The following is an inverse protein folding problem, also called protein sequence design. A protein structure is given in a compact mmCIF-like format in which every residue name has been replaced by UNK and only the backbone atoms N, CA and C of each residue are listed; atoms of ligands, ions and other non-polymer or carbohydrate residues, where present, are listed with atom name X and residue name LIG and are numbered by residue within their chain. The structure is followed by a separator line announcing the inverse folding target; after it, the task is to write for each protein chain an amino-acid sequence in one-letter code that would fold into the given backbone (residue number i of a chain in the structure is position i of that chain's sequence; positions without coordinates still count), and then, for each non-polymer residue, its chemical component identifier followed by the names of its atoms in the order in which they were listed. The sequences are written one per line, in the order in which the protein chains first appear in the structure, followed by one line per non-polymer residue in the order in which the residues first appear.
data_IF_246396764266
#
_entry.id   IF_246396764266
#
_cell.length_a   1.000
_cell.length_b   1.000
_cell.length_c   1.000
_cell.angle_alpha   90.00
_cell.angle_beta   90.00
_cell.angle_gamma   90.00
#
_symmetry.space_group_name_H-M   'P 1'
#
loop_
_entity.id
_entity.type
_entity.pdbx_description
1 polymer ?
#
# COMPACT_ATOMS: atom_id res chain seq x y z
N UNK A 1 -0.50 2.90 19.76
CA UNK A 1 -0.71 1.59 19.52
C UNK A 1 -0.98 0.93 18.29
N UNK A 2 -0.05 0.52 17.35
CA UNK A 2 -0.23 -0.26 16.31
C UNK A 2 0.82 -0.87 15.99
N UNK A 3 2.14 -1.07 16.84
CA UNK A 3 3.61 -1.84 16.22
C UNK A 3 3.28 -3.43 16.37
N UNK A 4 2.23 -3.98 16.27
CA UNK A 4 1.88 -5.21 16.54
C UNK A 4 1.45 -6.13 15.70
N UNK A 5 0.87 -5.25 14.67
CA UNK A 5 0.66 -5.94 13.59
C UNK A 5 1.61 -6.15 11.99
N UNK A 6 2.82 -6.94 12.31
CA UNK A 6 3.46 -7.36 10.87
C UNK A 6 3.04 -7.47 9.71
N UNK A 7 1.63 -6.64 9.11
CA UNK A 7 0.51 -7.02 8.06
C UNK A 7 1.47 -6.12 6.90
N UNK A 8 2.19 -7.03 6.13
CA UNK A 8 2.96 -6.58 5.19
C UNK A 8 2.21 -6.76 3.81
N UNK A 9 0.86 -7.09 3.72
CA UNK A 9 0.28 -7.16 2.59
C UNK A 9 -0.93 -7.56 2.80
N UNK A 10 -2.11 -7.69 2.36
CA UNK A 10 -3.29 -7.62 2.37
C UNK A 10 -3.57 -7.77 0.58
N UNK A 11 -4.27 -9.35 0.18
CA UNK A 11 -4.56 -9.35 -0.74
C UNK A 11 -5.90 -9.91 -0.55
N UNK A 12 -6.70 -9.83 -1.63
CA UNK A 12 -8.25 -10.18 -1.84
C UNK A 12 -8.94 -9.82 -3.25
N UNK A 13 -9.38 -10.97 -3.67
CA UNK A 13 -9.52 -11.13 -5.60
C UNK A 13 -8.90 -10.83 -6.32
N UNK A 14 -8.55 -9.76 -6.97
CA UNK A 14 -7.63 -9.51 -8.09
C UNK A 14 -6.81 -8.41 -7.46
N UNK A 15 -7.35 -7.86 -6.41
CA UNK A 15 -6.31 -6.63 -5.59
C UNK A 15 -5.42 -6.79 -4.68
N UNK A 16 -4.73 -6.57 -4.75
CA UNK A 16 -2.81 -6.48 -3.70
C UNK A 16 -2.51 -5.72 -2.89
N UNK A 17 -2.83 -5.09 -1.75
CA UNK A 17 -2.34 -3.76 -1.33
C UNK A 17 -1.06 -4.79 -0.65
N UNK A 18 0.13 -3.80 -0.38
CA UNK A 18 1.56 -3.82 0.17
C UNK A 18 2.24 -2.87 1.28
N UNK A 19 2.02 -3.07 2.07
CA UNK A 19 2.97 -1.93 3.33
C UNK A 19 4.16 -2.07 3.70
N UNK A 20 4.85 -0.80 3.18
CA UNK A 20 6.29 -0.83 3.70
C UNK A 20 6.19 0.29 4.62
N UNK A 21 7.28 0.54 6.04
CA UNK A 21 7.44 1.72 6.46
C UNK A 21 8.63 2.22 5.18
N UNK A 22 7.74 3.82 5.45
CA UNK A 22 8.28 4.87 4.76
C UNK A 22 9.72 5.45 4.45
N UNK A 23 10.69 4.29 4.22
CA UNK A 23 12.21 4.29 3.88
C UNK A 23 12.18 3.49 2.84
N UNK A 24 13.72 4.38 1.99
CA UNK A 24 14.46 3.30 1.00
C UNK A 24 14.36 1.86 1.15
N UNK A 25 14.73 1.59 2.04
CA UNK A 25 15.42 -0.21 2.16
C UNK A 25 14.37 -0.45 3.03
N UNK A 26 13.01 -0.47 3.05
CA UNK A 26 11.91 -1.23 3.54
C UNK A 26 10.96 -1.27 1.89
N UNK A 27 10.97 -0.12 1.43
CA UNK A 27 10.24 0.02 0.27
C UNK A 27 11.06 -1.56 -1.11
N UNK A 28 12.11 -1.38 -0.79
CA UNK A 28 13.17 -1.98 -2.04
C UNK A 28 13.34 -3.51 -1.75
N UNK A 29 13.38 -3.76 -0.68
CA UNK A 29 13.18 -4.95 0.46
C UNK A 29 11.58 -5.45 0.13
N UNK A 30 10.58 -5.15 0.25
CA UNK A 30 9.00 -5.14 -0.21
C UNK A 30 9.11 -5.44 -2.16
N UNK A 31 9.35 -4.57 -2.79
CA UNK A 31 9.76 -4.60 -4.06
C UNK A 31 10.08 -6.02 -4.40
N UNK A 32 11.67 -6.33 -4.12
CA UNK A 32 12.44 -7.79 -4.14
C UNK A 32 11.56 -8.77 -4.10
N UNK A 33 10.61 -8.92 -2.64
CA UNK A 33 10.08 -10.08 -2.13
C UNK A 33 8.67 -9.94 -3.37
N UNK A 34 8.21 -9.03 -4.03
CA UNK A 34 7.27 -9.38 -4.89
C UNK A 34 8.07 -10.04 -6.14
N UNK A 35 9.10 -9.35 -6.51
CA UNK A 35 9.63 -10.03 -8.05
C UNK A 35 10.11 -11.21 -7.56
N UNK A 36 10.53 -11.70 -6.68
CA UNK A 36 10.73 -13.16 -6.15
C UNK A 36 8.85 -13.79 -6.54
N UNK A 37 8.19 -13.33 -5.54
CA UNK A 37 6.49 -13.47 -5.66
C UNK A 37 6.16 -14.11 -7.40
N UNK A 38 6.33 -12.74 -8.08
CA UNK A 38 6.06 -12.95 -9.36
C UNK A 38 6.54 -13.71 -10.30
N UNK A 39 7.78 -14.04 -10.14
CA UNK A 39 8.60 -15.11 -10.59
C UNK A 39 8.40 -16.22 -10.25
N UNK A 40 7.97 -16.69 -9.17
CA UNK A 40 7.12 -18.20 -8.39
C UNK A 40 5.88 -17.99 -9.16
N UNK A 41 4.89 -17.20 -9.07
CA UNK A 41 3.72 -17.46 -9.26
C UNK A 41 3.27 -16.88 -10.81
N UNK A 42 3.77 -16.02 -11.84
CA UNK A 42 3.45 -15.57 -12.63
C UNK A 42 2.54 -14.61 -12.79
N UNK A 43 2.49 -14.18 -11.13
CA UNK A 43 1.20 -13.12 -11.31
C UNK A 43 2.03 -11.76 -11.05
N UNK A 44 1.88 -10.78 -12.12
CA UNK A 44 2.83 -9.52 -12.44
C UNK A 44 1.77 -8.53 -12.26
N UNK A 45 1.84 -7.09 -11.39
CA UNK A 45 1.82 -5.94 -11.27
C UNK A 45 0.83 -5.43 -12.37
N UNK A 46 0.01 -4.86 -12.36
CA UNK A 46 -0.13 -4.36 -13.84
C UNK A 46 0.18 -2.42 -13.15
N UNK A 47 1.16 -1.79 -13.83
CA UNK A 47 1.81 -0.82 -13.61
C UNK A 47 0.61 0.52 -13.22
N UNK A 48 0.12 0.47 -14.67
CA UNK A 48 -1.27 1.05 -14.81
C UNK A 48 -2.64 1.36 -14.03
N UNK A 49 -2.94 -0.04 -13.80
CA UNK A 49 -3.98 0.04 -12.48
C UNK A 49 -3.03 0.19 -10.83
N UNK A 50 -1.73 0.10 -10.97
CA UNK A 50 -1.10 0.27 -9.65
C UNK A 50 -0.69 1.25 -9.31
N UNK A 51 -0.43 2.07 -8.12
CA UNK A 51 -0.42 3.03 -7.36
C UNK A 51 0.16 3.05 -6.13
N UNK A 52 1.15 4.24 -5.87
CA UNK A 52 1.72 4.35 -4.52
C UNK A 52 1.24 4.88 -3.70
N UNK A 53 1.01 5.02 -2.61
CA UNK A 53 0.17 6.01 -1.92
C UNK A 53 0.92 6.16 -0.83
N UNK A 54 1.66 7.47 0.20
CA UNK A 54 2.50 8.13 0.84
C UNK A 54 1.44 8.44 2.24
N UNK A 55 1.92 8.04 3.25
CA UNK A 55 1.75 8.72 4.95
C UNK A 55 2.66 9.31 5.38
N UNK A 56 2.63 10.05 6.26
CA UNK A 56 3.90 11.09 6.52
C UNK A 56 5.12 10.94 5.82
N UNK A 57 5.41 10.65 4.24
CA UNK A 57 6.68 10.59 3.53
C UNK A 57 6.52 12.03 2.74
N UNK A 58 7.65 12.58 2.94
CA UNK A 58 7.52 14.15 1.77
C UNK A 58 8.80 14.22 1.20
N UNK A 59 8.75 14.98 0.30
CA UNK A 59 10.26 15.69 -0.46
C UNK A 59 11.19 14.55 -1.33
N UNK A 60 12.43 14.76 -0.83
CA UNK A 60 13.03 13.81 -1.64
C UNK A 60 13.21 12.61 -1.23
N UNK A 61 12.43 11.72 -0.34
CA UNK A 61 12.52 10.46 0.15
C UNK A 61 11.36 9.76 -0.96
N UNK A 62 10.02 10.25 -0.51
CA UNK A 62 9.47 10.28 -1.51
C UNK A 62 9.55 10.31 -3.22
N UNK A 63 10.33 11.28 -3.80
CA UNK A 63 10.44 10.98 -5.06
C UNK A 63 11.31 9.84 -5.39
N UNK A 64 12.51 9.73 -4.70
CA UNK A 64 13.60 8.54 -4.88
C UNK A 64 12.73 7.08 -4.92
N UNK A 65 11.39 7.53 -3.92
CA UNK A 65 10.39 5.81 -3.40
C UNK A 65 9.93 5.68 -5.11
N UNK A 66 9.35 6.71 -5.89
CA UNK A 66 8.44 6.54 -6.92
C UNK A 66 9.74 6.55 -7.71
N UNK A 67 10.71 7.24 -8.08
CA UNK A 67 11.50 6.68 -9.03
C UNK A 67 12.31 5.76 -9.26
N UNK A 68 12.38 4.77 -8.16
CA UNK A 68 12.84 3.20 -7.96
C UNK A 68 11.43 2.20 -7.99
N UNK A 69 10.25 2.49 -8.12
CA UNK A 69 9.50 1.92 -8.26
C UNK A 69 8.58 1.75 -9.45
N UNK A 70 8.44 3.15 -9.82
CA UNK A 70 8.23 3.17 -11.36
C UNK A 70 6.40 3.40 -11.53
N UNK A 71 5.83 3.31 -10.16
CA UNK A 71 4.26 3.10 -10.10
C UNK A 71 3.53 4.75 -9.83
N UNK A 72 2.65 4.66 -10.50
CA UNK A 72 2.00 6.46 -10.10
C UNK A 72 1.68 6.41 -8.98
N UNK A 73 1.73 7.91 -8.64
CA UNK A 73 1.25 8.64 -7.33
C UNK A 73 -0.29 7.94 -6.93
N UNK A 74 -1.28 7.76 -5.95
CA UNK A 74 -2.17 7.80 -5.71
C UNK A 74 -2.24 9.10 -4.84
N UNK A 75 -3.32 9.53 -4.72
CA UNK A 75 -3.94 10.50 -3.83
C UNK A 75 -4.29 9.55 -2.20
N UNK A 76 -4.08 10.18 -1.06
CA UNK A 76 -5.42 9.59 -0.27
C UNK A 76 -5.62 10.42 0.19
N UNK A 77 -7.60 10.13 1.09
CA UNK A 77 -7.80 8.67 0.55
C UNK A 77 -8.23 8.36 -0.50
N UNK A 78 -7.94 6.86 -0.48
CA UNK A 78 -8.72 6.17 -1.44
C UNK A 78 -9.89 5.11 -1.01
N UNK A 79 -10.61 4.49 -2.45
CA UNK A 79 -11.26 3.09 -1.68
C UNK A 79 -10.74 2.26 -2.35
N UNK A 80 -10.53 0.99 -1.02
CA UNK A 80 -9.89 -0.37 -1.20
C UNK A 80 -11.80 -1.36 -1.40
N UNK A 81 -12.08 -1.77 -2.30
CA UNK A 81 -13.36 -2.70 -1.50
C UNK A 81 -14.25 -2.17 -1.21
N UNK A 82 -14.38 -0.90 -1.62
CA UNK A 82 -15.72 0.13 -1.24
C UNK A 82 -15.61 0.75 0.06
N UNK A 83 -14.38 0.15 0.88
CA UNK A 83 -13.75 0.84 2.12
C UNK A 83 -12.24 2.36 2.37
N UNK A 84 -12.63 3.11 2.73
CA UNK A 84 -11.95 4.10 2.45
C UNK A 84 -11.08 3.63 3.03
N UNK A 85 -9.59 4.17 2.56
CA UNK A 85 -8.22 3.55 3.43
C UNK A 85 -7.79 4.93 3.58
N UNK A 86 -7.48 5.09 4.65
CA UNK A 86 -6.90 6.39 5.44
C UNK A 86 -5.40 5.97 5.73
N UNK A 87 -4.12 7.48 6.12
CA UNK A 87 -2.80 7.26 6.41
C UNK A 87 -2.87 7.18 7.79
N UNK A 88 -4.13 7.69 8.69
CA UNK A 88 -4.46 7.72 9.98
C UNK A 88 -4.99 6.54 10.44
N UNK A 89 -4.94 5.82 11.85
CA UNK A 89 -5.89 4.69 12.06
C UNK A 89 -7.28 5.10 12.57
N UNK A 90 -7.96 4.86 11.52
CA UNK A 90 -9.36 4.89 11.68
C UNK A 90 -10.13 5.12 13.34
N UNK A 91 -10.53 6.24 13.81
CA UNK A 91 -11.37 6.04 14.92
C UNK A 91 -12.28 5.72 14.82
N UNK A 92 -12.88 4.91 15.73
CA UNK A 92 -14.23 4.37 15.38
C UNK A 92 -15.40 4.97 14.92
N UNK A 93 -15.18 6.01 15.35
CA UNK A 93 -16.61 7.16 14.10
C UNK A 93 -16.63 7.16 13.02
N UNK A 94 -15.23 6.66 12.11
CA UNK A 94 -15.41 6.26 10.37
C UNK A 94 -15.79 5.04 10.04
N UNK A 95 -15.67 4.33 11.13
CA UNK A 95 -16.11 2.74 10.79
C UNK A 95 -17.72 2.48 10.90
N UNK A 96 -18.57 3.69 11.22
CA UNK A 96 -19.72 3.74 11.20
C UNK A 96 -20.25 3.12 9.94
N UNK A 97 -19.71 3.47 9.25
CA UNK A 97 -20.90 3.64 7.08
C UNK A 97 -20.49 2.35 7.11
N UNK A 98 -19.31 1.31 7.35
CA UNK A 98 -19.60 -0.19 7.17
C UNK A 98 -20.14 -0.98 7.98
N UNK A 99 -20.46 -0.38 9.42
CA UNK A 99 -21.28 -1.76 10.04
C UNK A 99 -22.64 -1.44 9.88
N UNK A 100 -23.23 -0.54 9.64
CA UNK A 100 -24.78 -0.44 8.95
C UNK A 100 -25.11 -1.66 8.02
N UNK A 101 -25.95 -2.43 8.51
CA UNK A 101 -26.80 -3.48 8.19
C UNK A 101 -27.54 -3.03 6.99
#
# INVERSE_FOLDING_TARGET
MCSRLKITYLSFADGLLMFARGDQISVQLLHDKFTVFTAASGLKADLSKSAIYFGGVFGTVMSHIQQTLGYSHGALPFRYLGIPLFTKKLNLIQWKPLLIK
#
